data_IF_188595571564
#
_entry.id   IF_188595571564
#
_cell.length_a   1.000
_cell.length_b   1.000
_cell.length_c   1.000
_cell.angle_alpha   90.00
_cell.angle_beta   90.00
_cell.angle_gamma   90.00
#
_symmetry.space_group_name_H-M   'P 1'
#
loop_
_entity.id
_entity.type
_entity.pdbx_description
1 polymer ?
#
# COMPACT_ATOMS: atom_id res chain seq x y z
N UNK A 1 -2.18 17.54 17.05
CA UNK A 1 -1.49 17.08 15.63
C UNK A 1 -0.52 15.83 16.46
N UNK A 2 -1.55 14.66 16.49
CA UNK A 2 -1.41 13.51 17.02
C UNK A 2 -1.05 12.93 16.11
N UNK A 3 0.80 13.14 15.18
CA UNK A 3 0.59 12.32 14.10
C UNK A 3 1.68 10.65 14.53
N UNK A 4 0.53 10.19 15.00
CA UNK A 4 0.58 8.21 15.03
C UNK A 4 0.65 8.14 13.34
N UNK A 5 1.51 8.00 13.13
CA UNK A 5 2.12 7.73 11.80
C UNK A 5 1.44 6.45 11.32
N UNK A 6 0.49 6.15 10.47
CA UNK A 6 -0.39 5.14 10.01
C UNK A 6 0.06 4.62 8.70
N UNK A 7 -0.17 3.31 8.56
CA UNK A 7 0.53 2.55 7.31
C UNK A 7 0.07 2.80 6.18
N UNK A 8 -1.44 3.99 6.25
CA UNK A 8 -1.84 4.80 4.91
C UNK A 8 -0.58 5.45 4.73
N UNK A 9 -0.62 6.20 5.48
CA UNK A 9 1.01 7.58 5.73
C UNK A 9 2.06 7.02 4.88
N UNK A 10 2.83 6.18 5.45
CA UNK A 10 3.77 5.16 4.82
C UNK A 10 3.75 5.05 3.66
N UNK A 11 2.75 4.37 3.06
CA UNK A 11 2.37 3.94 1.79
C UNK A 11 2.24 4.72 0.56
N UNK A 12 1.38 6.19 1.35
CA UNK A 12 1.23 7.44 0.44
C UNK A 12 2.83 7.85 0.31
N UNK A 13 3.60 7.93 1.25
CA UNK A 13 4.73 8.71 1.22
C UNK A 13 5.80 7.95 0.04
N UNK A 14 5.58 6.51 0.52
CA UNK A 14 6.44 5.54 -0.87
C UNK A 14 5.49 6.28 -2.20
N UNK A 15 4.73 6.27 -2.51
CA UNK A 15 4.24 6.30 -3.55
C UNK A 15 4.22 7.90 -4.32
N UNK A 16 4.57 8.81 -3.32
CA UNK A 16 4.74 9.72 -4.31
C UNK A 16 6.06 10.04 -4.31
N UNK A 17 7.24 9.44 -3.30
CA UNK A 17 8.59 10.01 -3.83
C UNK A 17 9.20 8.28 -5.02
N UNK A 18 8.49 7.53 -5.09
CA UNK A 18 8.72 6.72 -6.18
C UNK A 18 8.03 7.22 -7.73
N UNK A 19 6.50 7.43 -7.43
CA UNK A 19 5.66 7.34 -8.70
C UNK A 19 5.10 9.15 -8.71
N UNK A 20 5.19 9.86 -7.77
CA UNK A 20 4.54 11.55 -8.27
C UNK A 20 5.85 12.48 -7.46
N UNK A 21 7.32 12.76 -7.35
CA UNK A 21 8.09 13.26 -7.12
C UNK A 21 7.61 14.97 -7.10
N UNK A 22 7.28 15.36 -5.63
CA UNK A 22 6.96 16.56 -5.84
C UNK A 22 5.48 17.10 -6.12
N UNK A 23 5.17 15.92 -6.21
CA UNK A 23 3.35 16.20 -5.94
C UNK A 23 3.21 16.32 -4.28
N UNK A 24 1.78 17.23 -3.98
CA UNK A 24 1.78 17.28 -2.46
C UNK A 24 0.89 16.18 -2.28
N UNK A 25 1.32 15.56 -1.00
CA UNK A 25 0.76 14.38 -0.38
C UNK A 25 -0.90 14.56 -0.01
N UNK A 26 -1.46 15.62 0.27
CA UNK A 26 -2.93 16.10 0.47
C UNK A 26 -3.42 15.60 -0.68
N UNK A 27 -3.30 15.67 -2.28
CA UNK A 27 -3.72 15.19 -3.13
C UNK A 27 -4.21 13.69 -3.31
N UNK A 28 -3.02 13.07 -2.89
CA UNK A 28 -3.56 11.41 -2.97
C UNK A 28 -4.40 10.99 -1.53
N UNK A 29 -5.03 10.59 -1.48
CA UNK A 29 -6.22 10.69 -0.50
C UNK A 29 -6.35 8.89 -0.19
N UNK A 30 -6.57 8.30 0.88
CA UNK A 30 -7.10 7.29 1.28
C UNK A 30 -7.85 6.59 0.21
N UNK A 31 -8.85 7.12 -0.21
CA UNK A 31 -9.97 6.80 -1.04
C UNK A 31 -9.52 6.46 -2.99
N UNK A 32 -8.51 7.36 -3.08
CA UNK A 32 -8.06 8.26 -4.43
C UNK A 32 -7.39 6.64 -5.41
N UNK A 33 -7.79 5.96 -6.06
CA UNK A 33 -7.55 4.87 -7.07
C UNK A 33 -6.21 5.23 -7.58
N UNK A 34 -5.51 4.56 -7.20
CA UNK A 34 -3.57 4.77 -7.41
C UNK A 34 -3.69 4.25 -8.90
N UNK A 35 -4.23 2.84 -9.31
CA UNK A 35 -4.19 2.09 -10.59
C UNK A 35 -4.92 3.17 -11.90
N UNK A 36 -6.51 3.91 -11.43
CA UNK A 36 -7.17 4.43 -12.39
C UNK A 36 -6.57 5.61 -12.62
N UNK A 37 -6.25 6.06 -11.57
CA UNK A 37 -5.27 7.74 -11.45
C UNK A 37 -4.24 7.94 -12.57
N UNK A 38 -3.95 6.62 -12.83
CA UNK A 38 -2.35 6.47 -13.73
C UNK A 38 -1.32 6.79 -12.56
N UNK A 39 -1.16 6.73 -11.20
CA UNK A 39 -0.04 7.03 -10.23
C UNK A 39 0.61 5.45 -10.66
N UNK A 40 -0.13 4.76 -10.45
CA UNK A 40 0.79 3.00 -10.76
C UNK A 40 0.20 2.82 -11.35
N UNK A 41 1.31 2.29 -12.78
CA UNK A 41 1.26 0.86 -13.77
C UNK A 41 1.45 -0.22 -13.14
N UNK A 42 0.59 -1.23 -13.90
CA UNK A 42 1.47 -3.27 -13.66
C UNK A 42 2.32 -3.27 -12.92
N UNK A 43 4.06 -2.30 -13.56
CA UNK A 43 5.02 -2.92 -13.03
C UNK A 43 5.53 -1.78 -12.05
N UNK A 44 4.66 -0.57 -11.29
CA UNK A 44 4.53 -0.15 -10.24
C UNK A 44 4.03 -0.77 -9.67
N UNK A 45 2.99 -1.17 -9.13
CA UNK A 45 2.33 -2.17 -8.52
C UNK A 45 2.93 -3.26 -8.01
N UNK A 46 4.17 -4.37 -8.77
CA UNK A 46 5.08 -5.32 -8.08
C UNK A 46 5.62 -4.97 -7.13
N UNK A 47 6.21 -3.08 -7.15
CA UNK A 47 7.44 -2.84 -6.96
C UNK A 47 6.92 -2.44 -5.35
N UNK A 48 5.61 -1.63 -5.51
CA UNK A 48 4.97 -1.38 -4.19
C UNK A 48 5.12 -2.62 -3.29
N UNK A 49 4.26 -3.71 -3.65
CA UNK A 49 4.15 -5.18 -3.28
C UNK A 49 5.38 -5.46 -2.14
N UNK A 50 6.58 -5.48 -3.26
CA UNK A 50 7.71 -5.88 -2.84
C UNK A 50 8.22 -5.28 -1.63
N UNK A 51 7.92 -3.63 -1.60
CA UNK A 51 8.11 -3.53 -0.70
C UNK A 51 7.28 -3.01 0.93
N UNK A 52 6.09 -3.61 0.65
CA UNK A 52 5.10 -3.70 1.58
C UNK A 52 5.42 -5.24 2.00
N UNK A 53 6.01 -6.51 1.53
CA UNK A 53 6.31 -7.18 2.29
C UNK A 53 7.72 -7.26 2.84
N UNK A 54 8.81 -6.26 2.60
CA UNK A 54 9.66 -6.14 2.82
C UNK A 54 10.04 -5.08 4.57
N UNK A 55 8.64 -4.27 4.35
CA UNK A 55 8.49 -3.53 5.32
C UNK A 55 7.65 -3.83 6.27
N UNK A 56 6.59 -4.60 6.34
CA UNK A 56 5.85 -5.26 7.23
C UNK A 56 5.75 -6.55 7.14
N UNK A 57 7.47 -6.98 6.57
CA UNK A 57 7.48 -8.71 6.67
C UNK A 57 6.14 -9.34 7.00
N UNK A 58 5.99 -9.02 5.56
CA UNK A 58 4.11 -9.99 5.03
C UNK A 58 4.15 -10.86 3.76
N UNK A 59 3.88 -12.30 3.99
CA UNK A 59 3.98 -12.62 3.02
C UNK A 59 3.06 -12.37 2.13
N UNK A 60 3.09 -11.87 0.63
CA UNK A 60 2.06 -11.64 -0.50
C UNK A 60 2.21 -12.36 -1.87
N UNK A 61 0.91 -13.36 -1.76
CA UNK A 61 0.82 -14.64 -2.51
C UNK A 61 0.50 -14.08 -3.85
N UNK A 62 0.40 -14.75 -5.02
CA UNK A 62 -0.09 -14.76 -6.49
C UNK A 62 -1.50 -14.13 -5.89
N UNK A 63 -2.46 -15.05 -5.18
CA UNK A 63 -3.66 -14.80 -5.38
C UNK A 63 -4.51 -13.05 -4.47
N UNK A 64 -3.43 -12.65 -3.39
CA UNK A 64 -3.50 -11.44 -2.90
C UNK A 64 -2.89 -9.93 -3.83
N UNK A 65 -1.96 -10.30 -5.13
CA UNK A 65 -1.62 -9.95 -6.39
C UNK A 65 -2.84 -9.07 -7.03
N UNK A 66 -3.79 -9.15 -6.55
CA UNK A 66 -5.32 -8.51 -7.62
C UNK A 66 -5.24 -6.84 -7.33
N UNK A 67 -5.18 -6.38 -8.25
CA UNK A 67 -5.39 -4.74 -8.46
C UNK A 67 -6.63 -4.86 -7.93
N UNK A 68 -7.38 -5.45 -7.62
CA UNK A 68 -8.37 -4.46 -6.40
C UNK A 68 -7.82 -4.68 -5.33
N UNK A 69 -6.99 -5.41 -4.57
CA UNK A 69 -6.18 -5.09 -2.66
C UNK A 69 -5.47 -3.84 -3.27
N UNK A 70 -4.57 -3.68 -4.03
CA UNK A 70 -3.92 -2.50 -4.51
C UNK A 70 -4.62 -1.15 -4.90
N UNK A 71 -5.48 -0.80 -5.10
CA UNK A 71 -6.49 -0.04 -5.71
C UNK A 71 -6.21 1.43 -5.58
N UNK A 72 -6.23 1.22 -3.48
CA UNK A 72 -6.04 2.52 -3.32
C UNK A 72 -5.35 2.29 -1.59
N UNK A 73 -5.04 3.15 -0.98
CA UNK A 73 -4.35 3.37 0.24
C UNK A 73 -5.14 2.26 1.09
N UNK A 74 -6.35 2.55 1.13
CA UNK A 74 -7.23 1.98 2.02
C UNK A 74 -7.32 0.32 2.05
N UNK A 75 -7.47 -0.07 1.03
CA UNK A 75 -7.30 -1.14 0.66
C UNK A 75 -5.88 -1.65 0.78
N UNK A 76 -5.04 -1.14 0.87
CA UNK A 76 -3.44 -1.82 0.63
C UNK A 76 -3.52 -1.54 2.39
N UNK A 77 -3.88 -0.52 3.65
CA UNK A 77 -4.03 -0.29 4.82
C UNK A 77 -4.11 -1.70 5.28
N UNK A 78 -6.11 -1.72 4.71
CA UNK A 78 -6.46 -2.87 5.42
C UNK A 78 -5.97 -4.50 5.31
N UNK A 79 -5.29 -4.56 4.44
CA UNK A 79 -4.45 -5.39 3.18
C UNK A 79 -3.11 -6.34 4.53
N UNK A 80 -2.46 -4.88 4.57
CA UNK A 80 -1.59 -5.15 5.83
C UNK A 80 -2.03 -4.71 7.80
N UNK A 81 -3.08 -4.34 7.38
CA UNK A 81 -3.54 -4.72 8.98
C UNK A 81 -4.37 -5.62 9.08
N UNK A 82 -4.48 -6.43 7.88
CA UNK A 82 -5.54 -7.95 8.42
C UNK A 82 -4.53 -8.14 9.19
N UNK A 83 -5.60 -8.86 10.64
CA UNK A 83 -4.42 -10.25 11.51
C UNK A 83 -4.78 -11.52 10.59
N UNK A 84 -3.79 -11.97 10.00
CA UNK A 84 -3.44 -13.37 9.68
C UNK A 84 -3.24 -14.36 10.82
N UNK A 85 -4.27 -15.67 10.51
CA UNK A 85 -3.73 -16.31 11.74
C UNK A 85 -2.03 -16.72 11.75
N UNK A 86 -1.35 -16.13 12.92
CA UNK A 86 -0.22 -16.98 13.22
C UNK A 86 -0.42 -18.29 13.30
N UNK A 87 0.07 -19.40 12.41
CA UNK A 87 0.56 -20.39 12.71
C UNK A 87 1.29 -20.81 13.94
N UNK A 88 0.21 -20.82 14.95
CA UNK A 88 1.16 -20.62 16.27
C UNK A 88 0.59 -20.64 17.63
N UNK A 89 -0.93 -20.52 17.50
CA UNK A 89 -1.79 -21.06 18.90
C UNK A 89 -1.90 -22.09 18.64
N UNK A 90 -0.78 -23.36 19.15
CA UNK A 90 -1.72 -24.45 20.13
C UNK A 90 -1.43 -24.68 21.60
#
# INVERSE_FOLDING_TARGET
>A
MDTTLTTSDLVRDYVIDEFLPGADPEQVTPQTDLLNSGIIDSLGLLKLIAWLETRFEIGIDDTDLDPENFRNLNTITAFVERPRPTPGSV
#
